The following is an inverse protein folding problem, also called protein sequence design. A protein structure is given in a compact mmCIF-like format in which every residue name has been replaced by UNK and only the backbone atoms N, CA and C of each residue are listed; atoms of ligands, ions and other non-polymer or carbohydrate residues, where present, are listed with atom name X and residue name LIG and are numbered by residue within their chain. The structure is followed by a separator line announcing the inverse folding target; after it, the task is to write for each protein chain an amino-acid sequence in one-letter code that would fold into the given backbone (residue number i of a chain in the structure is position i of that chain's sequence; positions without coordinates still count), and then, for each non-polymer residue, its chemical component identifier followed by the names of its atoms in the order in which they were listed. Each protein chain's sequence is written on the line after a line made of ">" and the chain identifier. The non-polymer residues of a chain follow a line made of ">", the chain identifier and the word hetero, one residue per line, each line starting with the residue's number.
data_IF_012521692082
#
_entry.id   IF_012521692082
#
_cell.length_a   1.000
_cell.length_b   1.000
_cell.length_c   1.000
_cell.angle_alpha   90.00
_cell.angle_beta   90.00
_cell.angle_gamma   90.00
#
_symmetry.space_group_name_H-M   'P 1'
#
loop_
_entity.id
_entity.type
_entity.pdbx_description
1 polymer ?
#
# COMPACT_ATOMS: atom_id res chain seq x y z
N UNK A 1 1.61 -10.02 24.43
CA UNK A 1 1.18 -9.37 26.14
C UNK A 1 2.26 -9.48 27.12
N UNK A 2 2.48 -11.11 27.40
CA UNK A 2 4.13 -11.36 28.47
C UNK A 2 5.06 -10.95 27.83
N UNK A 3 5.73 -11.14 26.23
CA UNK A 3 6.86 -10.83 25.74
C UNK A 3 6.86 -9.24 25.61
N UNK A 4 5.72 -8.36 25.72
CA UNK A 4 5.99 -6.83 25.57
C UNK A 4 6.41 -6.48 26.63
N UNK A 5 5.69 -7.17 27.56
CA UNK A 5 6.53 -6.71 29.51
C UNK A 5 7.83 -7.75 29.77
N UNK A 6 7.78 -8.01 29.09
CA UNK A 6 9.23 -9.16 29.56
C UNK A 6 10.47 -8.06 28.37
N UNK A 7 10.21 -7.72 27.36
CA UNK A 7 11.65 -6.46 26.80
C UNK A 7 11.53 -4.98 27.87
N UNK A 8 10.68 -4.53 28.18
CA UNK A 8 10.14 -3.89 28.87
C UNK A 8 11.12 -3.61 29.89
N UNK A 9 10.64 -4.67 31.18
CA UNK A 9 11.38 -5.38 32.20
C UNK A 9 12.83 -5.46 31.89
N UNK A 10 13.53 -6.44 30.89
CA UNK A 10 14.76 -6.20 30.66
C UNK A 10 15.46 -5.16 30.28
N UNK A 11 14.90 -4.00 29.67
CA UNK A 11 15.55 -2.56 28.93
C UNK A 11 15.50 -1.69 30.83
N UNK A 12 14.67 -1.58 31.28
CA UNK A 12 14.31 -1.06 33.06
C UNK A 12 15.53 -1.58 33.84
N UNK A 13 15.87 -3.20 34.05
CA UNK A 13 16.95 -3.88 34.68
C UNK A 13 18.70 -3.50 33.67
N UNK A 14 18.69 -3.21 32.56
CA UNK A 14 20.34 -3.09 32.21
C UNK A 14 20.28 -1.08 32.77
N UNK A 15 18.89 -0.14 32.49
CA UNK A 15 19.48 1.22 32.77
C UNK A 15 19.62 1.14 34.47
N UNK A 16 19.12 0.43 35.00
CA UNK A 16 19.71 0.37 36.73
C UNK A 16 21.13 0.39 37.05
N UNK A 17 22.11 0.12 36.27
CA UNK A 17 23.24 -0.32 36.64
C UNK A 17 24.30 0.81 35.13
N UNK A 18 23.56 1.27 34.65
CA UNK A 18 24.49 2.02 33.89
C UNK A 18 24.86 3.25 33.60
N UNK A 19 26.25 4.04 33.48
CA UNK A 19 26.51 5.28 33.48
C UNK A 19 25.53 6.12 32.90
N UNK A 20 25.11 7.38 33.94
CA UNK A 20 24.37 8.09 33.67
C UNK A 20 23.81 8.96 32.19
N UNK A 21 25.22 8.65 31.25
CA UNK A 21 24.90 9.32 30.08
C UNK A 21 24.27 8.21 28.93
N UNK A 22 24.62 7.00 29.89
CA UNK A 22 23.63 5.65 28.90
C UNK A 22 22.06 5.92 29.13
N UNK A 23 21.64 6.37 30.27
CA UNK A 23 20.26 6.69 30.65
C UNK A 23 19.80 7.51 30.70
N UNK A 24 20.63 8.66 29.97
CA UNK A 24 19.62 9.56 29.49
C UNK A 24 19.85 9.33 27.72
N UNK A 25 20.62 9.03 27.22
CA UNK A 25 20.06 8.65 25.80
C UNK A 25 18.95 7.22 25.79
N UNK A 26 18.91 6.61 26.78
CA UNK A 26 18.12 5.79 26.58
C UNK A 26 16.63 6.36 27.07
N UNK A 27 16.43 7.10 27.92
CA UNK A 27 15.36 8.08 28.18
C UNK A 27 14.78 8.50 26.99
N UNK A 28 15.90 9.19 26.06
CA UNK A 28 15.63 9.75 25.32
C UNK A 28 14.84 9.09 24.01
N UNK A 29 15.43 7.75 23.67
CA UNK A 29 15.05 6.19 22.36
C UNK A 29 13.94 6.05 23.24
N UNK A 30 13.79 5.86 24.53
CA UNK A 30 12.72 4.75 24.81
C UNK A 30 11.13 4.93 24.52
N UNK A 31 10.89 6.34 25.05
CA UNK A 31 9.76 7.02 24.60
C UNK A 31 9.16 6.64 23.35
N UNK A 32 10.57 6.81 22.35
CA UNK A 32 10.24 6.73 20.53
C UNK A 32 10.19 5.33 20.62
N UNK A 33 10.65 4.43 20.92
CA UNK A 33 10.57 2.88 20.31
C UNK A 33 9.23 2.90 21.02
N UNK A 34 8.25 3.17 22.24
CA UNK A 34 7.33 2.88 22.94
C UNK A 34 6.23 3.63 22.23
N UNK A 35 6.24 4.71 21.68
CA UNK A 35 5.36 5.12 20.68
C UNK A 35 4.96 4.38 19.25
N UNK A 36 6.28 4.29 18.74
CA UNK A 36 6.61 3.48 17.71
C UNK A 36 6.13 2.12 17.56
N UNK A 37 6.38 1.40 18.81
CA UNK A 37 4.94 -0.35 19.27
C UNK A 37 3.97 0.44 19.27
N UNK A 38 3.58 1.51 20.02
CA UNK A 38 2.11 1.90 20.41
C UNK A 38 1.42 2.28 18.78
N UNK A 39 2.06 2.59 18.06
CA UNK A 39 1.65 3.15 16.63
C UNK A 39 1.25 1.74 16.30
N UNK A 40 2.53 0.44 15.81
CA UNK A 40 2.09 -0.48 15.58
C UNK A 40 1.23 -1.57 15.67
N UNK A 41 0.74 -1.06 16.97
CA UNK A 41 -0.17 -2.41 17.62
C UNK A 41 -1.41 -1.40 17.62
N UNK A 42 -1.75 -0.10 17.64
CA UNK A 42 -2.95 0.48 17.64
C UNK A 42 -3.77 0.98 16.01
N UNK A 43 -2.30 0.85 15.26
CA UNK A 43 -2.88 1.16 13.76
C UNK A 43 -2.95 -0.60 12.99
N UNK A 44 -2.51 -1.51 13.24
CA UNK A 44 -1.99 -2.74 12.48
C UNK A 44 -2.81 -2.43 10.89
N UNK A 45 -4.32 -2.74 10.70
CA UNK A 45 -5.04 -2.97 9.41
C UNK A 45 -4.73 -1.25 8.49
N UNK A 46 -4.44 -0.07 9.18
CA UNK A 46 -3.62 0.57 8.56
C UNK A 46 -2.74 0.54 7.84
N UNK A 47 -1.75 0.28 8.53
CA UNK A 47 -0.42 -0.71 7.82
C UNK A 47 -0.73 -1.71 6.91
N UNK A 48 -1.41 -2.94 7.23
CA UNK A 48 -1.59 -3.84 6.61
C UNK A 48 -2.61 -3.67 5.26
N UNK A 49 -3.01 -2.33 4.50
CA UNK A 49 -4.22 -1.93 3.92
C UNK A 49 -2.90 -1.49 2.97
N UNK A 50 -2.04 -0.33 3.09
CA UNK A 50 -1.20 0.24 2.65
C UNK A 50 -0.16 -0.54 2.31
N UNK A 51 0.28 -1.58 3.06
CA UNK A 51 1.03 -2.65 2.23
C UNK A 51 0.44 -3.29 1.40
N UNK A 52 -0.76 -3.64 0.68
CA UNK A 52 -1.46 -4.34 0.27
C UNK A 52 -1.37 -3.47 -1.27
N UNK A 53 -2.19 -2.38 -0.91
CA UNK A 53 -1.84 -1.03 -2.05
C UNK A 53 -0.70 -1.30 -2.21
N UNK A 54 0.33 -0.69 -2.49
CA UNK A 54 1.61 -0.81 -2.56
C UNK A 54 1.84 -2.06 -2.96
N UNK A 55 1.45 -3.39 -2.82
CA UNK A 55 2.04 -4.87 -3.78
C UNK A 55 0.72 -4.98 -4.74
N UNK A 56 -0.33 -4.29 -4.63
CA UNK A 56 -1.40 -4.09 -5.90
C UNK A 56 -0.59 -3.51 -7.27
N UNK A 57 -0.02 -2.56 -6.79
CA UNK A 57 0.68 -1.49 -7.54
C UNK A 57 1.72 -2.55 -8.38
N UNK A 58 2.78 -3.00 -7.38
CA UNK A 58 3.77 -4.15 -8.12
C UNK A 58 3.47 -4.85 -8.83
N UNK A 59 2.02 -5.38 -8.81
CA UNK A 59 1.53 -6.49 -9.34
C UNK A 59 1.37 -6.07 -10.97
N UNK A 60 0.61 -4.88 -10.93
CA UNK A 60 0.26 -4.46 -12.20
C UNK A 60 2.00 -3.82 -13.28
N UNK A 61 2.96 -3.46 -12.00
CA UNK A 61 4.06 -3.22 -12.84
C UNK A 61 4.85 -4.43 -13.37
N UNK A 62 4.79 -5.93 -12.64
CA UNK A 62 5.07 -6.73 -13.24
C UNK A 62 4.36 -7.41 -14.18
N UNK A 63 3.19 -7.20 -14.75
CA UNK A 63 2.33 -8.23 -15.00
C UNK A 63 2.46 -7.12 -16.12
N UNK A 64 3.25 -5.89 -16.52
CA UNK A 64 3.19 -5.06 -17.47
C UNK A 64 4.99 -5.62 -18.21
N UNK A 65 5.53 -5.78 -17.10
CA UNK A 65 6.87 -6.35 -17.36
C UNK A 65 6.87 -7.28 -17.95
N UNK A 66 6.23 -8.68 -17.62
CA UNK A 66 6.17 -10.12 -18.04
C UNK A 66 5.58 -9.72 -19.58
N UNK A 67 4.23 -8.41 -20.09
CA UNK A 67 3.79 -8.48 -20.65
C UNK A 67 4.77 -8.86 -22.41
N UNK A 68 4.15 -9.63 -23.25
CA UNK A 68 4.80 -9.11 -24.65
C UNK A 68 4.65 -7.94 -25.86
N UNK A 69 4.60 -7.14 -25.15
CA UNK A 69 4.61 -5.65 -25.48
C UNK A 69 5.97 -5.92 -25.87
N UNK A 70 6.18 -4.95 -27.22
CA UNK A 70 7.43 -4.32 -27.45
C UNK A 70 8.00 -3.39 -26.48
N UNK A 71 9.16 -3.16 -26.23
CA UNK A 71 9.72 -2.55 -25.77
C UNK A 71 10.03 -1.13 -25.38
N UNK A 72 9.06 -0.59 -26.28
CA UNK A 72 8.75 1.32 -26.23
C UNK A 72 7.22 1.29 -26.01
N UNK A 73 6.30 0.31 -26.49
CA UNK A 73 4.75 0.78 -26.27
C UNK A 73 4.83 0.53 -24.11
N UNK A 74 5.99 -0.84 -24.05
CA UNK A 74 5.94 -0.79 -22.68
C UNK A 74 6.26 -0.25 -21.62
N UNK A 75 7.15 0.84 -22.11
CA UNK A 75 8.04 1.81 -21.99
C UNK A 75 6.43 2.91 -21.92
N UNK A 76 6.05 3.13 -22.73
CA UNK A 76 5.16 4.24 -22.58
C UNK A 76 3.68 4.19 -21.51
N UNK A 77 3.26 2.77 -21.42
CA UNK A 77 2.29 2.14 -20.85
C UNK A 77 2.91 2.91 -19.26
N UNK A 78 4.28 2.42 -19.16
CA UNK A 78 4.64 2.57 -17.35
C UNK A 78 4.95 3.68 -17.34
N UNK A 79 5.35 4.63 -18.20
CA UNK A 79 5.19 5.87 -17.90
C UNK A 79 4.41 6.48 -17.25
N UNK A 80 3.00 6.25 -18.14
CA UNK A 80 2.12 6.61 -18.04
C UNK A 80 1.32 6.18 -16.28
N UNK A 81 1.31 5.09 -15.97
CA UNK A 81 1.14 4.72 -15.29
C UNK A 81 2.11 5.35 -13.74
N UNK A 82 2.94 5.82 -14.30
CA UNK A 82 3.78 6.22 -13.14
C UNK A 82 3.32 8.07 -13.13
N UNK A 83 3.11 8.49 -14.05
CA UNK A 83 2.47 9.76 -14.50
C UNK A 83 1.42 9.95 -13.58
N UNK A 84 0.21 8.72 -13.28
CA UNK A 84 -0.94 8.45 -12.63
C UNK A 84 -0.56 8.57 -10.98
N UNK A 85 0.33 7.63 -10.79
CA UNK A 85 0.91 7.58 -9.42
C UNK A 85 1.71 8.53 -9.15
N UNK A 86 2.45 9.37 -9.25
CA UNK A 86 2.89 10.77 -9.30
C UNK A 86 1.73 12.13 -8.73
N UNK A 87 0.76 11.53 -9.72
CA UNK A 87 -0.41 12.51 -9.86
C UNK A 87 -1.07 11.98 -8.43
N UNK A 88 -0.77 10.88 -8.38
CA UNK A 88 -1.94 10.74 -6.64
C UNK A 88 -1.06 11.01 -5.24
N UNK A 89 0.04 10.97 -5.75
CA UNK A 89 0.93 11.11 -4.66
C UNK A 89 0.67 12.52 -4.47
N UNK A 90 0.59 13.26 -5.21
CA UNK A 90 0.47 14.78 -4.62
C UNK A 90 -1.31 14.87 -4.41
N UNK A 91 -2.11 13.95 -4.67
CA UNK A 91 -3.10 14.56 -4.32
C UNK A 91 -3.82 13.83 -2.44
N UNK A 92 -2.47 12.87 -2.32
CA UNK A 92 -2.53 12.24 -1.13
C UNK A 92 -1.63 13.22 -0.50
N UNK A 93 -0.95 14.12 -0.87
CA UNK A 93 0.06 15.19 0.29
C UNK A 93 -1.19 15.99 0.56
N UNK A 94 -1.84 16.76 -0.47
CA UNK A 94 -2.47 17.65 -0.53
C UNK A 94 -3.86 17.42 0.48
N UNK A 95 -4.56 16.20 0.47
CA UNK A 95 -5.42 16.01 1.66
C UNK A 95 -4.94 15.73 3.16
N UNK A 96 -3.45 15.23 3.20
CA UNK A 96 -2.93 14.92 4.09
C UNK A 96 -2.55 16.68 5.04
N UNK A 97 -2.17 17.26 4.38
CA UNK A 97 -1.75 19.21 4.21
C UNK A 97 -3.65 19.69 5.10
N UNK A 98 -4.43 19.30 4.30
CA UNK A 98 -6.16 19.95 4.50
C UNK A 98 -6.35 19.21 5.71
N UNK A 99 -6.19 17.67 6.25
CA UNK A 99 -6.67 17.29 7.45
C UNK A 99 -5.90 17.33 8.42
N UNK A 100 -4.31 17.87 8.30
CA UNK A 100 -3.82 18.56 9.40
C UNK A 100 -4.31 20.01 10.13
N UNK A 101 -4.90 20.67 9.50
CA UNK A 101 -5.63 21.84 9.64
C UNK A 101 -6.94 22.00 10.22
N UNK A 102 -7.51 20.69 9.85
CA UNK A 102 -8.84 20.00 10.36
C UNK A 102 -8.76 19.07 11.57
N UNK A 103 -9.36 19.09 12.24
CA UNK A 103 -9.60 17.95 13.62
C UNK A 103 -10.02 16.62 13.44
N UNK A 104 -11.02 16.66 12.27
CA UNK A 104 -11.78 15.68 11.60
C UNK A 104 -10.98 13.97 11.21
N UNK A 105 -10.81 13.36 12.19
CA UNK A 105 -9.69 12.18 11.91
C UNK A 105 -10.66 10.93 10.71
N UNK A 106 -12.33 11.28 11.06
CA UNK A 106 -13.01 10.78 10.57
C UNK A 106 -13.16 10.59 8.71
N UNK A 107 -13.37 11.76 8.40
CA UNK A 107 -13.35 12.17 6.95
C UNK A 107 -12.30 11.65 6.46
N UNK A 108 -10.49 10.99 7.26
CA UNK A 108 -9.62 10.88 6.23
C UNK A 108 -9.65 9.80 5.86
N UNK A 109 -10.11 8.79 6.12
CA UNK A 109 -10.03 7.27 5.71
C UNK A 109 -10.95 7.27 4.14
N UNK A 110 -11.99 8.16 4.11
CA UNK A 110 -12.54 7.83 2.88
C UNK A 110 -12.76 8.91 1.80
N UNK A 111 -11.23 9.63 2.27
CA UNK A 111 -10.94 11.39 0.84
C UNK A 111 -9.70 10.15 0.46
N UNK A 112 -9.01 9.10 0.94
CA UNK A 112 -7.84 8.72 1.15
C UNK A 112 -8.49 6.97 0.01
N UNK A 113 -9.48 6.38 0.57
CA UNK A 113 -9.97 5.58 -0.41
C UNK A 113 -10.43 5.93 -1.55
N UNK A 114 -11.21 7.31 -1.20
CA UNK A 114 -11.22 7.63 -2.72
C UNK A 114 -10.66 7.52 -3.54
N UNK A 115 -9.35 8.48 -3.81
CA UNK A 115 -8.00 8.69 -4.03
C UNK A 115 -7.56 7.00 -4.88
N UNK A 116 -7.44 6.01 -3.95
CA UNK A 116 -6.80 4.89 -4.37
C UNK A 116 -7.75 3.91 -5.48
N UNK A 117 -9.21 4.17 -5.15
CA UNK A 117 -9.99 4.02 -6.36
C UNK A 117 -9.84 4.60 -7.01
N UNK A 118 -9.88 5.75 -7.77
CA UNK A 118 -9.56 6.55 -8.65
C UNK A 118 -8.37 5.97 -9.31
N UNK A 119 -7.26 5.73 -8.82
CA UNK A 119 -5.64 5.47 -9.22
C UNK A 119 -6.07 3.90 -10.14
N UNK A 120 -6.90 2.95 -9.20
CA UNK A 120 -6.77 1.69 -10.05
C UNK A 120 -7.54 1.49 -11.23
N UNK A 121 -8.96 2.79 -10.99
CA UNK A 121 -9.85 2.55 -12.13
C UNK A 121 -8.97 3.36 -13.30
N UNK A 122 -8.09 4.36 -12.79
CA UNK A 122 -7.90 4.50 -14.49
C UNK A 122 -6.38 4.26 -14.46
N UNK A 123 -5.90 3.34 -13.81
CA UNK A 123 -4.53 2.46 -14.23
C UNK A 123 -5.37 1.58 -14.82
N UNK A 124 -6.19 0.25 -14.41
CA UNK A 124 -6.91 -0.59 -15.57
C UNK A 124 -7.13 0.12 -16.77
N UNK A 125 -8.05 1.07 -16.88
CA UNK A 125 -8.16 2.04 -18.13
C UNK A 125 -7.67 2.17 -19.08
N UNK A 126 -6.28 2.61 -18.59
CA UNK A 126 -5.02 2.83 -19.25
C UNK A 126 -4.42 1.52 -20.01
N UNK A 127 -4.40 1.02 -19.24
CA UNK A 127 -3.52 -0.57 -19.83
C UNK A 127 -4.78 -0.83 -20.73
N UNK A 128 -6.01 -0.63 -20.82
CA UNK A 128 -6.87 -1.06 -22.21
C UNK A 128 -6.99 0.41 -23.05
N UNK A 129 -6.73 1.13 -22.94
CA UNK A 129 -6.41 2.48 -23.81
C UNK A 129 -5.27 1.68 -24.97
N UNK A 130 -4.16 1.57 -23.77
CA UNK A 130 -2.50 1.68 -24.79
C UNK A 130 -2.22 0.29 -25.05
N UNK A 131 -2.54 -0.70 -25.06
CA UNK A 131 -2.25 -2.00 -25.17
C UNK A 131 -3.74 -2.22 -26.09
N UNK A 132 -3.76 -1.76 -27.45
CA UNK A 132 -4.62 -2.07 -28.99
C UNK A 132 -4.65 -3.69 -28.73
N UNK A 133 -3.60 -4.55 -29.05
CA UNK A 133 -4.35 -5.79 -29.16
C UNK A 133 -4.87 -6.39 -28.02
N UNK A 134 -6.23 -6.90 -28.21
CA UNK A 134 -6.54 -8.14 -27.51
C UNK A 134 -5.97 -8.63 -26.45
N UNK A 135 -5.61 -10.06 -27.57
CA UNK A 135 -4.77 -11.00 -27.12
C UNK A 135 -3.64 -10.83 -25.95
N UNK A 136 -2.61 -9.38 -26.05
CA UNK A 136 -1.75 -9.10 -25.24
C UNK A 136 -2.67 -8.24 -23.83
N UNK A 137 -3.76 -7.65 -23.83
CA UNK A 137 -4.51 -7.08 -23.20
C UNK A 137 -5.09 -8.32 -21.83
N UNK A 138 -5.51 -8.95 -22.61
CA UNK A 138 -6.49 -10.24 -22.11
C UNK A 138 -5.20 -10.58 -21.48
N UNK A 139 -4.13 -11.12 -21.59
CA UNK A 139 -3.22 -11.80 -21.01
C UNK A 139 -2.76 -10.96 -20.18
N UNK A 140 -2.41 -9.86 -20.36
CA UNK A 140 -1.74 -8.71 -18.95
C UNK A 140 -2.93 -8.64 -18.09
N UNK A 141 -4.22 -8.87 -18.31
CA UNK A 141 -5.13 -8.91 -17.05
C UNK A 141 -5.18 -10.40 -16.27
N UNK A 142 -5.38 -11.37 -17.04
CA UNK A 142 -4.90 -12.38 -16.79
C UNK A 142 -3.59 -12.77 -15.77
N UNK A 143 -2.68 -12.00 -16.20
CA UNK A 143 -1.58 -11.92 -15.24
C UNK A 143 -1.64 -11.31 -14.01
N UNK A 144 -2.39 -9.81 -13.86
CA UNK A 144 -2.82 -9.67 -12.64
C UNK A 144 -3.48 -10.35 -11.80
N UNK A 145 -4.52 -11.35 -12.60
CA UNK A 145 -5.44 -11.67 -11.51
C UNK A 145 -4.41 -13.16 -11.05
N UNK A 146 -3.93 -13.70 -11.85
CA UNK A 146 -2.84 -14.88 -11.81
C UNK A 146 -2.03 -14.26 -10.54
N UNK A 147 -1.35 -13.25 -10.23
CA UNK A 147 -0.45 -12.54 -9.37
C UNK A 147 -1.09 -12.67 -8.13
N UNK A 148 -2.59 -12.33 -8.63
CA UNK A 148 -3.48 -11.88 -7.43
C UNK A 148 -3.62 -13.16 -6.18
N UNK A 149 -3.82 -14.13 -7.07
CA UNK A 149 -4.00 -15.19 -6.50
C UNK A 149 -2.67 -16.41 -5.95
N UNK A 150 -1.07 -15.49 -6.11
CA UNK A 150 -0.69 -16.49 -6.32
C UNK A 150 -0.08 -16.90 -4.62
N UNK A 151 -0.12 -16.60 -3.90
CA UNK A 151 -0.12 -16.50 -2.35
C UNK A 151 -0.74 -15.49 -1.22
N UNK A 152 -0.52 -15.70 -0.07
CA UNK A 152 -1.57 -15.58 1.29
C UNK A 152 -1.27 -13.98 1.23
N UNK A 153 -0.31 -12.90 0.66
CA UNK A 153 -0.03 -11.99 1.08
C UNK A 153 -0.67 -11.08 -0.91
N UNK A 154 -0.60 -11.83 -1.51
CA UNK A 154 -1.26 -11.64 -2.67
C UNK A 154 -2.89 -11.82 -2.04
N UNK A 155 -3.44 -12.88 -1.34
CA UNK A 155 -4.98 -12.94 -1.41
C UNK A 155 -5.46 -11.65 -0.41
N UNK A 156 -4.83 -11.24 0.66
CA UNK A 156 -5.10 -9.93 1.12
C UNK A 156 -5.00 -9.13 0.33
N UNK A 157 -4.07 -8.30 -0.66
CA UNK A 157 -3.96 -7.21 -1.46
C UNK A 157 -5.39 -7.66 -2.62
N UNK A 158 -5.64 -8.56 -2.62
CA UNK A 158 -7.42 -9.31 -3.96
C UNK A 158 -8.08 -9.02 -2.67
N UNK A 159 -8.31 -8.74 -1.67
CA UNK A 159 -9.23 -8.53 -0.66
C UNK A 159 -9.47 -7.06 -0.73
N UNK A 160 -8.24 -6.54 -0.47
CA UNK A 160 -8.07 -4.83 -0.58
C UNK A 160 -8.57 -3.87 -1.99
N UNK A 161 -8.48 -4.25 -3.00
CA UNK A 161 -8.37 -4.39 -4.22
C UNK A 161 -10.06 -4.75 -4.75
N UNK A 162 -10.36 -5.96 -4.17
CA UNK A 162 -12.02 -6.06 -4.23
C UNK A 162 -13.30 -5.03 -3.99
N UNK A 163 -12.55 -4.24 -2.56
CA UNK A 163 -13.19 -3.00 -1.83
C UNK A 163 -13.22 -2.12 -2.90
N UNK A 164 -12.18 -1.83 -3.82
CA UNK A 164 -12.12 -0.42 -4.60
C UNK A 164 -12.66 -0.41 -5.87
N UNK A 165 -12.36 -2.33 -6.29
CA UNK A 165 -13.52 -1.96 -8.10
C UNK A 165 -14.19 -2.99 -7.98
N UNK A 166 -14.78 -3.63 -6.87
CA UNK A 166 -16.00 -4.76 -7.06
C UNK A 166 -17.50 -4.35 -7.49
N UNK A 167 -17.27 -3.28 -7.74
CA UNK A 167 -19.08 -2.72 -8.38
C UNK A 167 -18.61 -2.11 -9.87
N UNK A 168 -16.81 -1.88 -10.21
CA UNK A 168 -16.50 -1.71 -11.60
C UNK A 168 -16.46 -2.88 -12.84
N UNK A 169 -16.41 -2.37 -13.60
CA UNK A 169 -15.89 -2.84 -14.85
C UNK A 169 -14.50 -3.51 -14.62
N UNK A 170 -14.12 -4.12 -13.97
CA UNK A 170 -12.85 -4.34 -13.35
C UNK A 170 -12.80 -5.69 -12.74
N UNK A 171 -14.27 -5.44 -11.47
CA UNK A 171 -14.28 -6.76 -11.03
C UNK A 171 -14.08 -8.01 -11.02
N UNK A 172 -13.86 -8.68 -12.62
CA UNK A 172 -13.43 -9.87 -13.09
C UNK A 172 -11.90 -10.00 -12.40
N UNK A 173 -11.15 -9.29 -12.19
CA UNK A 173 -9.90 -9.42 -11.66
C UNK A 173 -9.64 -10.15 -10.01
N UNK A 174 -10.78 -9.82 -9.30
CA UNK A 174 -10.82 -10.01 -8.15
C UNK A 174 -12.03 -11.07 -7.14
N UNK A 175 -12.82 -11.31 -8.65
CA UNK A 175 -13.40 -13.13 -8.68
C UNK A 175 -12.82 -13.70 -7.94
N UNK A 176 -13.32 -14.52 -7.06
CA UNK A 176 -13.08 -16.39 -6.75
C UNK A 176 -13.74 -17.30 -7.65
N UNK A 177 -12.59 -17.92 -8.09
CA UNK A 177 -12.96 -19.12 -9.01
C UNK A 177 -12.66 -20.43 -8.36
#
# INVERSE_FOLDING_TARGET
>A
MLLSLASVYEIARILGNTPLYFALVAALFVPGILLFHYFFIWFPKALAKSRSLTYIVKIIYTALEESVLDQDSRLQVLRRINELLESMGLLLDLEYRRSEKGLLHGLRDRSLDKVWHSFFIQAFHLIEQEIKDETIRNWTFNKIKNHLNKDQRALCAKDVLRSFIGNSKYAFLVKDY
#
